data_IF_145067504688
#
_entry.id   IF_145067504688
#
_cell.length_a   1.000
_cell.length_b   1.000
_cell.length_c   1.000
_cell.angle_alpha   90.00
_cell.angle_beta   90.00
_cell.angle_gamma   90.00
#
_symmetry.space_group_name_H-M   'P 1'
#
loop_
_entity.id
_entity.type
_entity.pdbx_description
1 polymer ?
#
# COMPACT_ATOMS: atom_id res chain seq x y z
N UNK A 1 42.47 -2.00 22.14
CA UNK A 1 41.10 -1.43 22.29
C UNK A 1 40.88 -0.77 20.91
N UNK A 2 40.55 -1.56 19.92
CA UNK A 2 40.48 -1.33 18.26
C UNK A 2 39.54 -0.30 18.29
N UNK A 3 39.04 0.60 18.15
CA UNK A 3 38.63 1.58 17.35
C UNK A 3 37.75 1.56 16.10
N UNK A 4 36.73 0.92 16.33
CA UNK A 4 35.97 0.53 15.20
C UNK A 4 35.30 1.99 14.65
N UNK A 5 36.42 2.15 13.18
CA UNK A 5 36.00 2.94 12.22
C UNK A 5 34.49 2.94 11.46
N UNK A 6 33.63 3.50 12.19
CA UNK A 6 32.21 3.41 11.12
C UNK A 6 32.37 3.78 10.26
N UNK A 7 32.52 3.10 9.21
CA UNK A 7 32.51 3.08 8.13
C UNK A 7 31.13 3.56 7.27
N UNK A 8 31.61 4.68 6.32
CA UNK A 8 30.46 6.06 6.04
C UNK A 8 29.69 4.99 5.18
N UNK A 9 28.69 4.50 5.38
CA UNK A 9 27.91 3.56 3.95
C UNK A 9 26.99 4.53 3.31
N UNK A 10 27.67 5.27 1.82
CA UNK A 10 26.24 5.49 1.29
C UNK A 10 24.64 4.90 0.66
N UNK A 11 23.67 5.41 0.73
CA UNK A 11 22.84 4.72 0.17
C UNK A 11 22.02 5.48 -0.87
N UNK A 12 22.16 4.84 -1.71
CA UNK A 12 21.48 5.68 -3.18
C UNK A 12 20.23 5.00 -3.11
N UNK A 13 19.24 6.08 -3.10
CA UNK A 13 17.33 5.21 -3.26
C UNK A 13 17.12 5.91 -4.66
N UNK A 14 16.53 4.60 -5.68
CA UNK A 14 15.96 4.98 -6.38
C UNK A 14 13.73 4.67 -6.28
N UNK A 15 13.42 5.82 -6.12
CA UNK A 15 12.62 5.80 -5.34
C UNK A 15 11.11 6.01 -7.03
N UNK A 16 10.20 4.84 -6.65
CA UNK A 16 9.19 5.03 -7.62
C UNK A 16 7.90 5.46 -7.26
N UNK A 17 7.20 6.40 -8.01
CA UNK A 17 5.82 6.55 -7.52
C UNK A 17 4.95 5.96 -8.85
N UNK A 18 3.65 5.13 -7.96
CA UNK A 18 3.41 4.36 -9.16
C UNK A 18 1.86 4.35 -8.95
N UNK A 19 1.28 4.78 -10.33
CA UNK A 19 -0.15 4.87 -10.85
C UNK A 19 -0.54 3.39 -11.56
N UNK A 20 -1.63 3.77 -10.66
CA UNK A 20 -2.59 2.05 -11.38
C UNK A 20 -4.10 2.57 -11.57
N UNK A 21 -4.11 2.45 -12.87
CA UNK A 21 -5.50 2.99 -13.94
C UNK A 21 -6.33 1.46 -13.31
N UNK A 22 -7.57 1.87 -13.38
CA UNK A 22 -8.75 1.08 -13.24
C UNK A 22 -9.28 0.56 -14.55
N UNK A 23 -9.39 -1.18 -14.67
CA UNK A 23 -10.22 -1.83 -16.01
C UNK A 23 -10.36 -3.39 -15.00
N UNK A 24 -11.44 -4.14 -15.57
CA UNK A 24 -11.84 -5.42 -15.07
C UNK A 24 -10.92 -6.72 -15.47
N UNK A 25 -10.70 -6.46 -16.68
CA UNK A 25 -9.36 -7.25 -17.25
C UNK A 25 -8.04 -7.45 -16.92
N UNK A 26 -7.99 -5.88 -16.22
CA UNK A 26 -6.51 -5.10 -16.25
C UNK A 26 -5.91 -5.73 -14.51
N UNK A 27 -7.15 -5.99 -13.73
CA UNK A 27 -6.60 -6.60 -12.47
C UNK A 27 -5.40 -7.79 -12.28
N UNK A 28 -5.89 -8.51 -13.01
CA UNK A 28 -4.35 -9.44 -12.77
C UNK A 28 -3.22 -9.35 -13.74
N UNK A 29 -3.36 -8.49 -14.33
CA UNK A 29 -1.74 -7.81 -15.26
C UNK A 29 -1.40 -6.95 -13.82
N UNK A 30 -2.42 -5.79 -13.21
CA UNK A 30 -1.96 -5.07 -12.27
C UNK A 30 -1.33 -5.28 -11.40
N UNK A 31 -1.93 -6.90 -10.72
CA UNK A 31 -1.23 -7.66 -9.49
C UNK A 31 -0.39 -7.78 -9.51
N UNK A 32 0.28 -8.76 -11.13
CA UNK A 32 1.07 -9.30 -11.47
C UNK A 32 2.84 -8.32 -11.28
N UNK A 33 2.51 -7.30 -12.01
CA UNK A 33 3.36 -5.73 -11.56
C UNK A 33 3.28 -5.42 -10.17
N UNK A 34 2.46 -5.40 -9.49
CA UNK A 34 2.58 -5.21 -8.30
C UNK A 34 3.26 -6.00 -7.64
N UNK A 35 3.11 -7.41 -7.63
CA UNK A 35 4.36 -8.52 -7.18
C UNK A 35 5.73 -7.80 -7.25
N UNK A 36 5.75 -7.93 -8.52
CA UNK A 36 7.26 -7.93 -8.99
C UNK A 36 7.65 -6.56 -8.58
N UNK A 37 6.95 -5.23 -8.29
CA UNK A 37 7.22 -4.01 -7.48
C UNK A 37 7.64 -4.60 -6.45
N UNK A 38 6.74 -5.19 -5.24
CA UNK A 38 7.24 -5.65 -4.01
C UNK A 38 8.61 -6.61 -3.84
N UNK A 39 8.62 -7.47 -5.06
CA UNK A 39 9.54 -8.33 -5.09
C UNK A 39 11.32 -7.36 -5.30
N UNK A 40 10.97 -6.51 -5.86
CA UNK A 40 12.21 -5.56 -6.12
C UNK A 40 12.60 -4.33 -5.18
N UNK A 41 11.86 -4.31 -4.15
CA UNK A 41 11.52 -3.25 -3.23
C UNK A 41 12.45 -4.68 -2.20
N UNK A 42 12.05 -6.07 -1.90
CA UNK A 42 12.27 -6.77 -0.67
C UNK A 42 13.42 -6.99 -1.46
N UNK A 43 14.07 -7.48 -2.23
CA UNK A 43 15.28 -7.74 -2.88
C UNK A 43 16.39 -6.88 -2.65
N UNK A 44 15.97 -5.51 -2.23
CA UNK A 44 17.16 -4.73 -2.46
C UNK A 44 16.87 -3.80 -1.04
N UNK A 45 15.97 -4.18 -0.56
CA UNK A 45 15.86 -3.49 0.97
C UNK A 45 17.23 -3.81 2.05
N UNK A 46 17.60 -3.10 2.80
CA UNK A 46 18.38 -3.58 4.35
C UNK A 46 18.47 -3.55 5.49
N UNK A 47 18.87 -4.41 5.88
CA UNK A 47 18.74 -4.28 7.45
C UNK A 47 19.22 -2.90 8.18
N UNK A 48 18.05 -2.54 9.09
CA UNK A 48 18.08 -1.46 9.85
C UNK A 48 19.25 -1.31 11.55
N UNK A 49 19.47 -2.69 11.28
CA UNK A 49 21.01 -3.26 12.40
C UNK A 49 21.75 -3.80 11.87
N UNK A 50 21.53 -4.36 10.64
CA UNK A 50 22.68 -4.94 10.21
C UNK A 50 23.27 -4.49 8.77
N UNK A 51 24.32 -3.97 8.52
CA UNK A 51 24.96 -2.83 7.19
C UNK A 51 24.45 -4.01 6.20
N UNK A 52 23.65 -5.09 5.87
CA UNK A 52 23.72 -6.26 4.79
C UNK A 52 22.52 -6.00 4.34
N UNK A 53 21.75 -6.81 3.35
CA UNK A 53 20.31 -7.11 2.95
C UNK A 53 20.03 -7.74 3.52
N UNK A 54 18.53 -6.84 4.00
CA UNK A 54 17.70 -7.55 4.48
C UNK A 54 17.09 -9.24 4.24
N UNK A 55 17.02 -9.58 3.21
CA UNK A 55 17.32 -10.92 2.83
C UNK A 55 18.86 -11.55 2.45
N UNK A 56 18.73 -12.80 2.86
CA UNK A 56 20.23 -13.22 2.42
C UNK A 56 19.84 -13.79 0.67
N UNK A 57 21.06 -13.88 0.09
CA UNK A 57 21.24 -14.33 -1.37
C UNK A 57 20.56 -15.45 -1.66
N UNK A 58 20.56 -16.63 -0.36
CA UNK A 58 20.02 -17.73 -0.32
C UNK A 58 18.30 -18.22 -0.57
N UNK A 59 18.02 -17.10 0.13
CA UNK A 59 16.49 -16.92 0.26
C UNK A 59 15.66 -16.02 -0.95
N UNK A 60 16.49 -15.50 -1.95
CA UNK A 60 15.98 -14.82 -3.00
C UNK A 60 15.35 -16.22 -3.89
N UNK A 61 14.09 -15.35 -4.70
CA UNK A 61 13.69 -16.32 -5.23
C UNK A 61 12.64 -15.85 -6.77
N UNK A 62 13.54 -16.43 -7.58
CA UNK A 62 12.65 -15.93 -8.94
C UNK A 62 13.44 -14.75 -9.23
N UNK A 63 12.65 -13.45 -9.42
CA UNK A 63 12.80 -12.28 -10.21
C UNK A 63 13.59 -11.20 -9.20
N UNK A 64 13.30 -11.50 -7.58
CA UNK A 64 14.66 -11.21 -6.97
C UNK A 64 15.95 -10.95 -7.01
N UNK A 65 16.16 -12.35 -7.26
CA UNK A 65 18.02 -12.06 -7.84
C UNK A 65 18.05 -11.45 -8.97
N UNK A 66 17.93 -10.94 -10.09
CA UNK A 66 17.30 -9.79 -10.95
C UNK A 66 17.75 -8.67 -10.48
N UNK A 67 16.46 -8.53 -9.86
CA UNK A 67 16.93 -7.08 -8.96
C UNK A 67 17.79 -6.70 -7.94
N UNK A 68 18.05 -8.28 -7.13
CA UNK A 68 19.37 -8.06 -6.78
C UNK A 68 20.68 -7.24 -6.91
N UNK A 69 21.15 -8.34 -8.19
CA UNK A 69 21.89 -7.91 -9.12
C UNK A 69 21.93 -6.27 -9.68
N UNK A 70 20.90 -6.23 -9.78
CA UNK A 70 20.33 -4.86 -10.30
C UNK A 70 21.37 -3.23 -9.60
N UNK A 71 20.52 -4.03 -8.56
CA UNK A 71 21.02 -2.98 -7.30
C UNK A 71 22.42 -3.07 -6.73
N UNK A 72 23.06 -4.15 -7.23
CA UNK A 72 24.61 -4.31 -6.83
C UNK A 72 25.67 -3.67 -8.08
N UNK A 73 24.97 -3.69 -9.52
CA UNK A 73 25.72 -2.67 -10.90
C UNK A 73 25.58 -1.47 -10.36
N UNK A 74 24.26 -0.90 -10.33
CA UNK A 74 24.09 0.81 -10.36
C UNK A 74 25.01 0.97 -8.71
N UNK A 75 25.06 0.96 -7.66
CA UNK A 75 26.12 0.56 -6.39
C UNK A 75 27.39 0.63 -7.16
N UNK A 76 28.21 -0.38 -7.82
CA UNK A 76 29.61 -0.38 -8.40
C UNK A 76 29.61 1.09 -9.44
N UNK A 77 28.74 1.26 -10.41
CA UNK A 77 28.86 2.77 -11.37
C UNK A 77 28.76 3.71 -10.58
N UNK A 78 28.50 3.54 -9.42
CA UNK A 78 28.84 4.99 -8.01
C UNK A 78 29.65 4.92 -7.49
N UNK A 79 30.29 3.60 -7.14
CA UNK A 79 31.84 3.38 -6.74
C UNK A 79 32.82 4.13 -7.71
N UNK A 80 33.17 3.54 -8.96
CA UNK A 80 34.10 3.63 -9.57
C UNK A 80 33.79 5.18 -10.33
N UNK A 81 32.37 6.10 -10.25
CA UNK A 81 32.53 7.59 -9.91
C UNK A 81 32.62 8.28 -8.97
N UNK A 82 32.95 7.47 -8.11
CA UNK A 82 33.17 8.25 -6.38
C UNK A 82 34.87 7.74 -6.25
N UNK A 83 35.50 7.01 -6.91
CA UNK A 83 37.39 6.62 -7.14
C UNK A 83 37.84 7.63 -7.99
N UNK A 84 37.10 8.25 -8.81
CA UNK A 84 37.42 9.06 -9.85
C UNK A 84 37.83 10.40 -9.24
N UNK A 85 36.94 10.61 -7.80
CA UNK A 85 36.95 11.94 -7.12
C UNK A 85 37.86 11.80 -5.96
N UNK A 86 37.42 10.99 -5.24
CA UNK A 86 38.70 10.97 -3.96
C UNK A 86 38.67 9.17 -3.61
N UNK A 87 40.07 8.75 -4.30
CA UNK A 87 40.43 7.21 -4.93
C UNK A 87 40.60 6.73 -3.17
N UNK A 88 40.75 7.48 -1.90
CA UNK A 88 41.23 7.06 -0.92
C UNK A 88 39.83 6.57 0.28
N UNK A 89 38.93 7.37 -0.65
CA UNK A 89 37.80 7.03 0.66
C UNK A 89 37.04 5.95 -0.32
N UNK A 90 37.12 4.11 0.22
CA UNK A 90 36.28 3.34 -0.86
C UNK A 90 35.36 3.14 0.00
N UNK A 91 33.68 3.90 -0.50
CA UNK A 91 32.54 4.05 0.61
C UNK A 91 31.90 2.76 -0.52
N UNK A 92 31.43 1.68 0.65
CA UNK A 92 30.31 0.62 -0.28
C UNK A 92 28.92 1.90 -1.09
N UNK A 93 28.39 1.68 -2.07
CA UNK A 93 27.37 2.26 -2.31
C UNK A 93 26.14 1.24 -2.75
N UNK A 94 25.35 1.19 -1.71
CA UNK A 94 24.18 0.11 -2.15
C UNK A 94 22.85 0.75 -2.70
N UNK A 95 22.60 0.09 -3.76
CA UNK A 95 21.35 0.84 -4.11
C UNK A 95 20.31 0.23 -4.08
N UNK A 96 19.21 0.84 -3.52
CA UNK A 96 17.97 0.24 -2.60
C UNK A 96 16.95 0.91 -3.56
N UNK A 97 15.65 0.02 -3.90
CA UNK A 97 14.76 0.37 -4.88
C UNK A 97 13.65 0.48 -3.52
N UNK A 98 12.59 1.34 -3.96
CA UNK A 98 11.53 2.14 -3.03
C UNK A 98 10.58 2.70 -3.25
N UNK A 99 9.26 2.17 -3.32
CA UNK A 99 8.13 2.46 -3.57
C UNK A 99 6.82 3.18 -2.29
N UNK A 100 7.36 4.92 -2.58
CA UNK A 100 6.47 5.82 -1.67
C UNK A 100 5.84 6.15 -1.79
N UNK A 101 5.06 6.37 -3.56
CA UNK A 101 4.03 6.71 -3.59
C UNK A 101 2.87 6.17 -4.50
N UNK A 102 1.77 5.56 -3.73
CA UNK A 102 0.99 4.35 -4.61
C UNK A 102 -0.59 5.31 -5.20
N UNK A 103 -0.87 5.62 -5.88
CA UNK A 103 -2.18 5.89 -6.72
C UNK A 103 -2.96 4.91 -7.83
N UNK A 104 -4.23 4.62 -6.86
CA UNK A 104 -4.88 4.21 -7.91
C UNK A 104 -6.41 4.34 -7.55
N UNK A 105 -6.38 3.82 -8.95
CA UNK A 105 -8.53 3.67 -9.58
C UNK A 105 -8.88 2.41 -9.72
N UNK A 106 -10.33 2.13 -9.40
CA UNK A 106 -10.94 0.69 -9.52
C UNK A 106 -10.25 -0.22 -9.24
N UNK A 107 -9.65 -1.51 -9.89
CA UNK A 107 -9.05 -2.42 -9.70
C UNK A 107 -7.82 -2.26 -9.57
N UNK A 108 -7.42 -1.10 -9.92
CA UNK A 108 -5.74 -0.45 -9.51
C UNK A 108 -5.32 0.05 -8.05
N UNK A 109 -6.99 0.29 -7.64
CA UNK A 109 -7.14 1.35 -6.23
C UNK A 109 -6.92 0.07 -5.80
N UNK A 110 -7.28 -1.43 -5.63
CA UNK A 110 -7.62 -2.53 -5.29
C UNK A 110 -6.38 -2.89 -4.95
N UNK A 111 -5.48 -2.74 -6.29
CA UNK A 111 -3.92 -3.46 -5.60
C UNK A 111 -2.81 -2.65 -5.07
N UNK A 112 -3.50 -1.05 -5.41
CA UNK A 112 -2.86 0.13 -4.31
C UNK A 112 -2.47 0.09 -2.89
N UNK A 113 -4.07 -0.31 -2.75
CA UNK A 113 -4.59 -0.87 -1.00
C UNK A 113 -3.94 -2.10 -0.35
N UNK A 114 -3.33 -3.14 -1.27
CA UNK A 114 -2.53 -4.17 -1.02
C UNK A 114 -1.25 -4.31 -0.89
N UNK A 115 -0.59 -3.43 -2.18
CA UNK A 115 0.93 -3.20 -2.39
C UNK A 115 1.09 -2.49 -1.26
N UNK A 116 0.41 -1.21 -0.89
CA UNK A 116 0.53 -0.27 0.46
C UNK A 116 0.77 -1.14 1.47
N UNK A 117 -0.52 -2.00 2.39
CA UNK A 117 0.00 -2.51 3.45
C UNK A 117 0.67 -3.54 3.33
N UNK A 118 1.30 -4.02 2.03
CA UNK A 118 2.29 -5.19 2.22
C UNK A 118 3.91 -4.13 2.29
N UNK A 119 4.06 -3.11 2.14
CA UNK A 119 5.16 -2.30 2.00
C UNK A 119 5.15 -1.68 3.37
N UNK A 120 4.38 -1.48 3.94
CA UNK A 120 3.71 -0.94 5.35
C UNK A 120 4.38 -2.25 6.69
N UNK A 121 3.85 -3.32 5.78
CA UNK A 121 3.95 -4.08 7.20
C UNK A 121 4.77 -5.38 6.93
N UNK A 122 5.81 -5.42 5.81
CA UNK A 122 6.64 -6.52 5.44
C UNK A 122 5.96 -8.26 5.19
N UNK A 123 4.26 -7.46 4.63
CA UNK A 123 3.76 -8.71 4.24
C UNK A 123 3.83 -9.41 2.34
N UNK A 124 3.07 -10.48 2.16
CA UNK A 124 2.94 -10.46 0.62
C UNK A 124 1.77 -10.29 0.22
N UNK A 125 1.36 -9.94 -1.03
CA UNK A 125 -0.13 -10.16 -1.60
C UNK A 125 -0.44 -11.47 -2.49
N UNK A 126 0.38 -12.17 -2.39
CA UNK A 126 -0.46 -13.55 -2.98
C UNK A 126 -1.75 -13.92 -2.47
N UNK A 127 -2.86 -13.09 -1.53
CA UNK A 127 -4.04 -13.74 -1.23
C UNK A 127 -4.69 -12.67 -2.28
N UNK A 128 -4.29 -11.60 -2.91
CA UNK A 128 -4.92 -10.88 -3.85
C UNK A 128 -4.98 -11.59 -5.33
N UNK A 129 -4.26 -12.23 -5.49
CA UNK A 129 -3.70 -12.83 -6.46
C UNK A 129 -4.76 -14.14 -6.50
N UNK A 130 -5.23 -14.93 -5.87
CA UNK A 130 -5.61 -16.11 -5.71
C UNK A 130 -7.03 -15.17 -6.09
N UNK A 131 -7.63 -14.22 -5.26
CA UNK A 131 -9.04 -13.63 -5.37
C UNK A 131 -9.18 -12.73 -7.00
N UNK A 132 -8.06 -12.35 -7.73
CA UNK A 132 -8.77 -12.04 -8.78
C UNK A 132 -8.79 -13.28 -9.56
N UNK A 133 -8.05 -14.55 -9.42
CA UNK A 133 -7.99 -15.37 -10.08
C UNK A 133 -9.24 -16.51 -9.95
N UNK A 134 -9.95 -16.39 -8.62
CA UNK A 134 -10.93 -16.92 -8.29
C UNK A 134 -12.46 -16.30 -8.33
N UNK A 135 -12.47 -14.90 -7.97
CA UNK A 135 -13.60 -14.11 -7.79
C UNK A 135 -13.62 -12.98 -8.61
N UNK A 136 -12.41 -12.68 -9.79
CA UNK A 136 -12.61 -11.98 -11.07
C UNK A 136 -13.65 -12.46 -12.00
N UNK A 137 -14.53 -13.15 -12.03
CA UNK A 137 -15.21 -13.92 -12.79
C UNK A 137 -16.58 -13.25 -12.61
N UNK A 138 -16.66 -12.65 -13.78
CA UNK A 138 -18.47 -12.02 -13.75
C UNK A 138 -19.02 -12.36 -13.39
N UNK A 139 -19.34 -13.80 -13.82
CA UNK A 139 -20.87 -14.46 -13.55
C UNK A 139 -20.52 -14.65 -12.04
N UNK A 140 -20.01 -14.89 -10.98
CA UNK A 140 -19.74 -14.59 -9.36
C UNK A 140 -20.49 -13.56 -8.77
N UNK A 141 -19.77 -12.41 -9.79
CA UNK A 141 -20.29 -10.93 -9.35
C UNK A 141 -21.53 -10.70 -9.72
N UNK A 142 -22.26 -10.99 -10.82
CA UNK A 142 -23.55 -10.18 -11.08
C UNK A 142 -24.45 -11.15 -9.71
N UNK A 143 -25.29 -9.55 -9.46
CA UNK A 143 -26.38 -9.71 -8.34
C UNK A 143 -27.48 -10.36 -8.63
N UNK A 144 -27.05 -11.89 -8.56
CA UNK A 144 -27.99 -13.04 -8.19
C UNK A 144 -27.94 -13.99 -7.48
N UNK A 145 -28.59 -15.26 -7.66
CA UNK A 145 -28.49 -16.25 -6.32
C UNK A 145 -26.95 -16.55 -6.15
N UNK A 146 -26.38 -16.85 -7.33
CA UNK A 146 -24.63 -17.22 -7.39
C UNK A 146 -24.19 -16.66 -6.71
N UNK A 147 -24.47 -15.03 -6.53
CA UNK A 147 -23.32 -14.01 -6.05
C UNK A 147 -23.35 -14.12 -4.58
N UNK A 148 -24.32 -14.93 -4.02
CA UNK A 148 -24.52 -15.21 -2.43
C UNK A 148 -23.53 -16.40 -1.91
N UNK A 149 -23.52 -17.33 -3.00
CA UNK A 149 -23.49 -19.11 -2.73
C UNK A 149 -22.02 -18.83 -1.61
N UNK A 150 -21.93 -20.24 -0.84
CA UNK A 150 -20.42 -19.48 -0.53
C UNK A 150 -20.32 -18.80 0.99
N UNK A 151 -21.40 -17.54 0.60
CA UNK A 151 -21.13 -16.58 1.51
C UNK A 151 -22.39 -16.58 3.12
N UNK A 152 -22.14 -16.75 3.86
CA UNK A 152 -22.87 -17.16 5.59
C UNK A 152 -23.54 -15.90 5.96
N UNK A 153 -24.92 -15.63 5.80
CA UNK A 153 -25.86 -14.35 6.03
C UNK A 153 -25.96 -13.54 4.99
N UNK A 154 -25.55 -13.45 3.74
CA UNK A 154 -25.86 -12.89 2.55
C UNK A 154 -26.91 -13.38 1.67
N UNK A 155 -27.72 -12.79 1.72
CA UNK A 155 -29.51 -12.89 0.53
C UNK A 155 -29.47 -12.29 -0.32
N UNK A 156 -29.55 -12.95 -1.53
CA UNK A 156 -29.42 -12.18 -3.20
C UNK A 156 -30.90 -11.27 -2.84
N UNK A 157 -30.55 -10.19 -3.30
CA UNK A 157 -32.11 -8.85 -3.39
C UNK A 157 -32.40 -9.00 -4.52
N UNK A 158 -33.76 -8.88 -4.36
CA UNK A 158 -34.82 -9.04 -5.37
C UNK A 158 -36.17 -8.23 -5.12
N UNK A 159 -35.64 -6.91 -6.17
CA UNK A 159 -34.65 -6.64 -6.94
C UNK A 159 -33.58 -6.02 -6.46
N UNK A 160 -32.55 -6.92 -7.45
CA UNK A 160 -31.35 -6.17 -7.30
C UNK A 160 -30.81 -4.60 -7.36
N UNK A 161 -30.29 -3.99 -6.24
CA UNK A 161 -29.81 -2.34 -6.21
C UNK A 161 -28.76 -2.07 -6.97
N UNK A 162 -27.92 -3.56 -7.83
CA UNK A 162 -26.75 -3.00 -8.69
C UNK A 162 -26.56 -4.24 -9.00
N UNK A 163 -25.69 -3.63 -10.36
CA UNK A 163 -25.93 -5.03 -11.70
C UNK A 163 -24.85 -5.98 -10.59
N UNK A 164 -23.73 -5.83 -9.85
CA UNK A 164 -22.71 -6.42 -9.16
C UNK A 164 -22.93 -6.26 -7.73
N UNK A 165 -22.59 -7.61 -7.09
CA UNK A 165 -22.89 -8.37 -6.03
C UNK A 165 -21.33 -7.23 -5.06
N UNK A 166 -21.61 -5.91 -4.56
CA UNK A 166 -20.77 -5.25 -3.68
C UNK A 166 -20.17 -5.42 -2.45
N UNK A 167 -21.36 -6.54 -1.62
CA UNK A 167 -21.41 -7.19 -0.74
C UNK A 167 -20.12 -8.56 -1.24
N UNK A 168 -20.22 -8.97 -1.69
CA UNK A 168 -19.29 -10.21 -2.21
C UNK A 168 -18.26 -9.77 -1.89
N UNK A 169 -18.16 -9.02 -3.07
CA UNK A 169 -16.61 -8.38 -3.78
C UNK A 169 -16.02 -7.42 -2.14
N UNK A 170 -16.75 -6.89 -1.12
CA UNK A 170 -16.30 -6.35 0.13
C UNK A 170 -15.72 -7.52 0.99
N UNK A 171 -16.36 -8.67 1.36
CA UNK A 171 -15.94 -9.65 2.34
C UNK A 171 -15.23 -10.54 1.56
N UNK A 172 -14.83 -10.73 -0.10
CA UNK A 172 -13.62 -11.14 -0.22
C UNK A 172 -12.30 -9.98 0.18
N UNK A 173 -12.84 -9.18 -0.26
CA UNK A 173 -11.78 -8.24 -0.37
C UNK A 173 -10.96 -8.29 1.55
N UNK A 174 -11.98 -7.94 2.35
CA UNK A 174 -11.42 -8.39 3.76
C UNK A 174 -10.74 -9.78 4.45
N UNK A 175 -11.70 -10.82 3.99
CA UNK A 175 -10.86 -12.19 4.18
C UNK A 175 -9.63 -12.21 3.86
N UNK A 176 -9.61 -11.57 2.08
CA UNK A 176 -7.96 -11.34 2.04
C UNK A 176 -6.83 -10.33 2.47
N UNK A 177 -7.21 -9.34 3.24
CA UNK A 177 -6.96 -8.44 4.00
C UNK A 177 -6.32 -8.84 5.38
N UNK A 178 -7.54 -10.20 5.86
CA UNK A 178 -6.91 -10.69 6.76
C UNK A 178 -6.01 -11.80 6.74
N UNK A 179 -6.12 -12.15 5.87
CA UNK A 179 -5.35 -13.44 5.06
C UNK A 179 -3.48 -13.04 4.72
N UNK A 180 -3.67 -11.52 4.84
CA UNK A 180 -2.06 -11.35 4.80
C UNK A 180 -1.45 -11.20 5.84
N UNK A 181 -1.99 -11.53 7.00
CA UNK A 181 -1.53 -11.54 8.68
C UNK A 181 -1.06 -12.43 8.69
N UNK A 182 0.35 -12.95 9.38
CA UNK A 182 1.10 -14.28 9.37
C UNK A 182 0.34 -14.44 10.64
N UNK A 183 -0.57 -15.33 11.13
CA UNK A 183 -1.27 -15.75 12.20
C UNK A 183 -0.28 -16.19 12.96
N UNK A 184 0.89 -16.47 13.34
CA UNK A 184 2.09 -17.36 13.91
C UNK A 184 3.29 -16.90 14.48
N UNK A 185 3.54 -15.83 14.38
CA UNK A 185 4.94 -14.50 14.50
C UNK A 185 4.45 -13.62 15.57
N UNK A 186 4.90 -14.24 17.04
CA UNK A 186 4.79 -13.52 18.19
C UNK A 186 5.44 -12.46 18.48
N UNK A 187 6.86 -12.26 16.94
CA UNK A 187 7.14 -10.81 16.75
C UNK A 187 6.25 -9.88 16.36
N UNK A 188 5.03 -9.76 15.89
CA UNK A 188 4.43 -9.05 15.57
C UNK A 188 4.38 -7.46 15.59
N UNK A 189 5.01 -7.53 17.07
CA UNK A 189 5.10 -5.79 17.45
C UNK A 189 6.15 -5.16 16.53
N UNK A 190 6.00 -5.56 14.99
CA UNK A 190 6.56 -4.48 14.28
C UNK A 190 6.01 -3.12 13.97
N UNK A 191 6.59 -2.46 14.63
CA UNK A 191 6.60 -1.20 14.96
C UNK A 191 7.05 -0.38 13.71
N UNK A 192 7.69 -1.05 13.03
CA UNK A 192 8.34 -0.49 11.65
C UNK A 192 8.03 -1.30 10.42
N UNK A 193 8.21 -0.47 9.15
CA UNK A 193 8.34 -1.22 8.07
C UNK A 193 9.45 -1.59 7.66
N UNK A 194 9.80 -2.82 7.26
CA UNK A 194 11.43 -3.10 7.01
C UNK A 194 11.91 -2.82 5.11
N UNK A 195 10.51 -2.24 4.88
CA UNK A 195 10.80 -1.72 3.41
C UNK A 195 10.64 -0.11 2.72
N UNK A 196 9.76 0.62 3.78
CA UNK A 196 9.64 2.13 3.70
C UNK A 196 9.18 2.94 4.77
N UNK A 197 9.85 3.88 5.10
CA UNK A 197 10.15 5.18 6.28
C UNK A 197 8.98 5.57 6.22
N UNK A 198 8.20 6.26 4.87
CA UNK A 198 6.90 6.74 4.82
C UNK A 198 6.12 6.48 3.46
N UNK A 199 5.08 6.04 3.22
CA UNK A 199 4.25 5.74 2.10
C UNK A 199 2.98 6.91 2.08
N UNK A 200 2.56 7.31 1.22
CA UNK A 200 1.44 8.05 0.41
C UNK A 200 0.86 6.57 -0.71
N UNK A 201 -0.60 7.06 -0.08
CA UNK A 201 -1.09 6.20 -0.65
C UNK A 201 -2.65 6.75 -1.11
N UNK A 202 -2.93 7.32 -2.46
CA UNK A 202 -4.23 7.98 -3.25
C UNK A 202 -5.36 6.88 -3.64
N UNK A 203 -6.17 6.55 -3.47
CA UNK A 203 -7.70 6.22 -4.04
C UNK A 203 -8.53 6.91 -4.23
N UNK A 204 -9.26 7.13 -5.56
CA UNK A 204 -9.89 7.67 -6.27
C UNK A 204 -11.08 6.93 -6.22
N UNK A 205 -12.34 7.50 -6.01
CA UNK A 205 -13.60 7.20 -5.62
C UNK A 205 -14.35 8.49 -6.10
N UNK A 206 -15.89 7.61 -7.13
CA UNK A 206 -16.34 8.45 -7.53
C UNK A 206 -17.84 8.69 -6.59
N UNK A 207 -18.28 9.99 -6.14
CA UNK A 207 -19.59 10.04 -5.61
C UNK A 207 -20.69 9.89 -6.47
N UNK A 208 -21.62 9.22 -6.31
CA UNK A 208 -22.52 9.15 -6.71
C UNK A 208 -23.67 10.44 -6.93
N UNK A 209 -23.70 10.86 -5.54
CA UNK A 209 -24.63 11.80 -5.26
C UNK A 209 -23.95 13.29 -4.92
N UNK A 210 -22.53 13.36 -4.96
CA UNK A 210 -21.86 14.73 -5.47
C UNK A 210 -21.68 15.36 -3.97
N UNK A 211 -20.54 16.09 -3.82
CA UNK A 211 -20.55 16.66 -2.34
C UNK A 211 -20.71 18.49 -2.87
N UNK A 212 -21.85 19.12 -2.48
CA UNK A 212 -22.24 20.38 -2.56
C UNK A 212 -20.53 21.53 -2.61
N UNK A 213 -20.01 22.01 -3.02
CA UNK A 213 -18.59 22.85 -2.69
C UNK A 213 -18.84 24.14 -3.70
N UNK A 214 -19.14 25.18 -2.54
CA UNK A 214 -19.06 26.51 -2.72
C UNK A 214 -17.62 26.98 -3.58
N UNK A 215 -17.95 27.19 -4.26
CA UNK A 215 -16.63 28.35 -5.03
C UNK A 215 -16.77 29.84 -5.26
N UNK A 216 -16.12 30.53 -4.34
CA UNK A 216 -16.34 32.12 -4.50
C UNK A 216 -16.04 32.82 -5.58
N UNK A 217 -16.46 33.05 -6.49
CA UNK A 217 -16.37 33.88 -7.80
C UNK A 217 -15.97 35.22 -7.02
N UNK A 218 -15.52 36.38 -8.18
CA UNK A 218 -15.59 37.44 -8.05
C UNK A 218 -16.57 38.46 -7.86
N UNK A 219 -17.36 38.07 -8.08
CA UNK A 219 -18.59 38.76 -7.65
C UNK A 219 -20.23 37.65 -7.09
N UNK A 220 -19.81 36.78 -7.36
CA UNK A 220 -21.17 35.89 -6.86
C UNK A 220 -20.44 34.59 -6.06
N UNK A 221 -21.32 33.35 -5.47
CA UNK A 221 -21.20 32.56 -4.76
C UNK A 221 -21.83 31.37 -5.64
N UNK A 222 -21.19 30.25 -6.38
CA UNK A 222 -21.97 29.46 -7.03
C UNK A 222 -21.55 28.29 -6.52
N UNK A 223 -22.70 27.13 -6.47
CA UNK A 223 -22.36 25.55 -6.00
C UNK A 223 -21.83 24.64 -7.41
N UNK A 224 -20.82 23.83 -6.64
CA UNK A 224 -20.28 22.97 -7.22
C UNK A 224 -20.75 21.07 -7.18
N UNK A 225 -21.17 20.58 -7.57
CA UNK A 225 -21.56 19.21 -7.14
C UNK A 225 -19.96 18.90 -7.64
N UNK A 226 -19.22 18.33 -6.85
CA UNK A 226 -17.88 17.35 -6.84
C UNK A 226 -18.28 15.89 -6.44
N UNK A 227 -18.27 15.41 -7.96
CA UNK A 227 -18.05 13.75 -7.84
C UNK A 227 -16.82 13.10 -7.30
N UNK A 228 -16.30 13.98 -7.95
CA UNK A 228 -14.21 13.23 -7.78
C UNK A 228 -14.07 13.25 -6.40
N UNK A 229 -14.22 12.11 -5.18
CA UNK A 229 -13.11 12.09 -4.16
C UNK A 229 -11.71 11.33 -4.64
N UNK A 230 -10.37 11.68 -3.54
CA UNK A 230 -9.02 11.27 -3.75
C UNK A 230 -9.42 10.62 -1.82
N UNK A 231 -9.45 9.91 -1.62
CA UNK A 231 -8.63 9.15 0.02
C UNK A 231 -7.17 9.03 -0.40
N UNK A 232 -6.62 10.02 0.78
CA UNK A 232 -5.31 9.65 0.96
C UNK A 232 -5.07 9.00 2.54
N UNK A 233 -4.43 8.34 1.96
CA UNK A 233 -3.56 7.42 3.10
C UNK A 233 -2.08 7.54 3.36
N UNK A 234 -1.33 7.91 4.85
CA UNK A 234 -0.17 8.08 4.99
C UNK A 234 0.51 7.27 5.85
N UNK A 235 1.22 6.32 5.70
CA UNK A 235 2.01 5.43 6.37
C UNK A 235 3.44 5.96 6.76
N UNK A 236 3.85 6.71 7.93
CA UNK A 236 5.26 7.18 8.27
C UNK A 236 5.71 6.45 9.86
N UNK A 237 6.89 6.01 9.52
CA UNK A 237 7.42 5.67 10.83
C UNK A 237 7.67 6.48 11.91
N UNK A 238 7.65 6.54 13.14
CA UNK A 238 7.14 7.60 14.46
C UNK A 238 8.37 8.18 14.55
N UNK A 239 9.40 8.06 14.21
CA UNK A 239 11.01 9.04 14.08
C UNK A 239 11.31 9.33 13.02
N UNK A 240 10.11 9.32 12.10
CA UNK A 240 10.03 10.18 10.89
C UNK A 240 9.09 11.61 11.06
N UNK A 241 8.52 11.56 11.94
CA UNK A 241 7.79 12.88 12.21
C UNK A 241 8.73 14.25 12.84
N UNK A 242 9.12 14.67 12.01
CA UNK A 242 9.57 16.24 12.04
C UNK A 242 7.63 16.68 12.09
N UNK A 243 7.89 17.52 13.28
CA UNK A 243 6.50 18.44 14.00
C UNK A 243 6.00 18.90 12.46
N UNK A 244 4.56 18.72 11.95
CA UNK A 244 4.29 19.36 11.24
C UNK A 244 4.22 20.95 11.27
N UNK A 245 4.83 21.85 10.83
CA UNK A 245 4.75 23.31 10.19
C UNK A 245 3.19 23.55 9.58
N UNK A 246 3.13 23.80 10.80
CA UNK A 246 1.46 24.41 11.22
C UNK A 246 0.12 24.70 9.63
N UNK A 247 0.18 23.45 9.66
CA UNK A 247 -1.57 23.41 8.86
C UNK A 247 -2.61 23.13 9.88
N UNK A 248 -4.03 23.70 10.29
CA UNK A 248 -4.60 23.07 11.17
C UNK A 248 -5.45 21.82 10.53
N UNK A 249 -5.46 20.85 11.44
CA UNK A 249 -6.15 19.31 11.06
C UNK A 249 -7.76 19.49 11.24
N UNK A 250 -8.34 19.48 10.57
CA UNK A 250 -10.12 19.44 10.57
C UNK A 250 -10.77 18.79 10.99
N UNK A 251 -10.80 18.25 12.73
CA UNK A 251 -11.37 16.94 13.15
C UNK A 251 -12.65 16.42 12.35
N UNK A 252 -12.70 15.88 11.39
CA UNK A 252 -14.31 15.53 11.65
C UNK A 252 -14.73 14.80 12.66
N UNK A 253 -15.46 15.13 13.69
CA UNK A 253 -16.11 14.39 14.84
C UNK A 253 -17.35 13.51 14.33
N UNK A 254 -17.13 12.39 14.01
CA UNK A 254 -18.42 11.35 13.47
C UNK A 254 -19.02 11.39 15.00
N UNK A 255 -20.14 11.63 14.59
CA UNK A 255 -21.49 11.88 16.16
C UNK A 255 -21.96 9.84 16.17
N UNK A 256 -21.70 9.81 17.30
CA UNK A 256 -22.59 8.20 17.69
C UNK A 256 -24.15 8.39 17.50
N UNK A 257 -24.78 7.83 16.73
CA UNK A 257 -26.34 7.31 16.91
C UNK A 257 -26.32 6.13 16.06
N UNK A 258 -26.12 5.23 16.47
CA UNK A 258 -27.56 3.98 16.19
C UNK A 258 -26.90 2.54 16.70
N UNK A 259 -27.79 2.26 18.23
CA UNK A 259 -27.54 1.00 18.72
C UNK A 259 -27.84 0.04 17.99
N UNK A 260 -26.92 -1.54 18.51
CA UNK A 260 -27.60 -2.36 17.46
C UNK A 260 -26.78 -3.03 16.69
N UNK A 261 -25.50 -3.46 16.67
CA UNK A 261 -24.89 -5.03 16.35
C UNK A 261 -24.02 -5.57 17.54
N UNK A 262 -24.11 -7.20 16.93
CA UNK A 262 -23.50 -7.84 17.91
C UNK A 262 -22.37 -7.85 17.89
N UNK A 263 -21.48 -8.00 18.83
CA UNK A 263 -20.45 -7.57 19.90
C UNK A 263 -19.51 -8.96 19.25
N UNK A 264 -18.83 -8.91 17.53
CA UNK A 264 -17.76 -9.85 17.57
C UNK A 264 -16.35 -9.21 18.34
N UNK A 265 -15.98 -10.31 19.05
CA UNK A 265 -15.10 -10.29 19.80
C UNK A 265 -13.74 -9.77 19.26
N UNK A 266 -12.98 -8.64 19.53
CA UNK A 266 -12.34 -7.98 19.04
C UNK A 266 -10.70 -8.29 19.78
N UNK A 267 -9.98 -9.52 19.05
CA UNK A 267 -8.65 -9.22 19.12
C UNK A 267 -7.83 -8.11 19.10
N UNK A 268 -7.06 -7.15 19.85
CA UNK A 268 -6.42 -6.29 19.45
C UNK A 268 -5.42 -6.62 18.37
N UNK A 269 -6.02 -6.08 17.07
CA UNK A 269 -4.84 -5.94 16.01
C UNK A 269 -4.94 -4.66 15.79
N UNK A 270 -3.74 -4.37 15.47
CA UNK A 270 -2.55 -3.39 15.73
C UNK A 270 -3.72 -2.44 14.93
N UNK A 271 -4.09 -1.37 15.31
CA UNK A 271 -4.85 -0.10 14.72
C UNK A 271 -3.75 0.53 13.60
N UNK A 272 -4.30 0.63 12.74
CA UNK A 272 -3.75 1.36 11.52
C UNK A 272 -3.76 3.00 11.83
N UNK A 273 -2.72 3.52 12.01
CA UNK A 273 -2.61 5.05 12.20
C UNK A 273 -2.91 5.59 11.02
N UNK A 274 -3.78 5.04 10.41
CA UNK A 274 -3.73 5.68 8.97
C UNK A 274 -4.59 7.02 9.09
N UNK A 275 -3.44 8.55 8.87
CA UNK A 275 -4.13 10.19 8.99
C UNK A 275 -4.84 10.02 7.69
N UNK A 276 -6.44 10.41 7.56
CA UNK A 276 -6.90 10.53 6.20
C UNK A 276 -6.84 12.41 6.75
N UNK A 277 -6.41 13.14 5.17
CA UNK A 277 -6.77 14.18 5.59
C UNK A 277 -7.63 14.53 3.88
N UNK A 278 -8.56 15.13 3.81
CA UNK A 278 -9.75 15.00 2.83
C UNK A 278 -8.57 16.56 2.08
N UNK A 279 -8.50 16.96 1.47
CA UNK A 279 -8.01 17.76 0.54
C UNK A 279 -9.13 18.01 0.27
N UNK A 280 -9.91 19.18 0.79
CA UNK A 280 -11.18 19.54 -0.24
C UNK A 280 -10.81 21.07 -1.67
#
# INVERSE_FOLDING_TARGET
>A
METKTSKMEVRKEVRFAVVMYGGVSLAIYINGVAQELLKMVRATAADAQDEGPLISDEELRGTERVYRQLGQILGREGEEARELVDPDIPTPIHTRFTVDILAGTSAGGINAVYLAKALANGQTIDQLKQLWVEEGDILKLINDARSVEGLDGLKAQKPPKSLLNSQRMYRKLLDALDGMEKKDDPSTEKTRSPYVEELDLFVTATDFRGLPIRLQLSDDVVEELRHRHVFRFRYADERSEKPPTTSTPTTIRSSPTRRGAPRLSRSPSILWRWRTSTTS
#
